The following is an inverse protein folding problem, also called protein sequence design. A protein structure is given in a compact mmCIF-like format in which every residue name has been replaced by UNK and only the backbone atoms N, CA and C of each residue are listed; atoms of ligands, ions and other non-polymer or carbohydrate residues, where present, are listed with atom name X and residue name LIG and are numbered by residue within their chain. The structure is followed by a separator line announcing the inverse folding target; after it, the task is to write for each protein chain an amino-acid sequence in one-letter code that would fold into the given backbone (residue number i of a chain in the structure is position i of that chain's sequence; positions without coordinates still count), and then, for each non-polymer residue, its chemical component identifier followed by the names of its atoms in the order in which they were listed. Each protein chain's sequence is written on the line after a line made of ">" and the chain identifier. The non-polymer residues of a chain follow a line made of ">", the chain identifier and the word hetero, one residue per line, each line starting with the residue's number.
data_IF_510457766101
#
_entry.id   IF_510457766101
#
_cell.length_a   1.000
_cell.length_b   1.000
_cell.length_c   1.000
_cell.angle_alpha   90.00
_cell.angle_beta   90.00
_cell.angle_gamma   90.00
#
_symmetry.space_group_name_H-M   'P 1'
#
loop_
_entity.id
_entity.type
_entity.pdbx_description
1 polymer ?
#
# COMPACT_ATOMS: atom_id res chain seq x y z
N UNK A 1 0.40 -11.75 -13.27
CA UNK A 1 -0.35 -11.49 -12.98
C UNK A 1 -2.03 -11.15 -12.65
N UNK A 2 -2.91 -11.53 -11.38
CA UNK A 2 -4.14 -11.56 -11.34
C UNK A 2 -4.60 -10.39 -12.37
N UNK A 3 -5.95 -10.27 -12.96
CA UNK A 3 -6.96 -9.84 -13.82
C UNK A 3 -6.72 -8.28 -12.75
N UNK A 4 -7.35 -8.44 -11.37
CA UNK A 4 -7.30 -7.20 -10.42
C UNK A 4 -5.86 -6.24 -10.75
N UNK A 5 -4.96 -7.18 -10.87
CA UNK A 5 -3.63 -6.14 -10.97
C UNK A 5 -3.65 -5.49 -11.87
N UNK A 6 -3.92 -5.75 -12.85
CA UNK A 6 -3.63 -5.89 -14.27
C UNK A 6 -4.72 -4.29 -14.18
N UNK A 7 -5.68 -4.49 -14.09
CA UNK A 7 -6.81 -3.62 -14.29
C UNK A 7 -6.71 -2.39 -13.21
N UNK A 8 -5.97 -2.36 -12.07
CA UNK A 8 -5.43 -1.36 -11.30
C UNK A 8 -4.08 -0.57 -11.92
N UNK A 9 -3.18 -1.23 -12.23
CA UNK A 9 -2.35 -0.90 -12.80
C UNK A 9 -2.73 0.09 -14.26
N UNK A 10 -4.04 -0.08 -14.94
CA UNK A 10 -4.02 0.55 -16.70
C UNK A 10 -4.89 1.95 -15.95
N UNK A 11 -5.83 1.50 -14.84
CA UNK A 11 -6.24 3.05 -14.34
C UNK A 11 -5.30 3.91 -13.68
N UNK A 12 -4.15 3.48 -13.01
CA UNK A 12 -3.30 4.42 -12.56
C UNK A 12 -2.46 5.45 -14.41
N UNK A 13 -2.18 4.35 -14.61
CA UNK A 13 -1.83 4.72 -16.33
C UNK A 13 -2.41 5.93 -17.13
N UNK A 14 -3.81 5.52 -16.67
CA UNK A 14 -5.25 6.15 -17.89
C UNK A 14 -4.77 7.45 -16.80
N UNK A 15 -4.98 7.59 -15.31
CA UNK A 15 -4.64 8.60 -14.43
C UNK A 15 -3.57 9.62 -14.71
N UNK A 16 -2.68 8.99 -14.91
CA UNK A 16 -1.10 10.00 -15.23
C UNK A 16 -1.41 10.28 -16.25
N UNK A 17 -2.05 9.74 -17.66
CA UNK A 17 -2.27 10.44 -19.17
C UNK A 17 -3.22 11.72 -19.06
N UNK A 18 -4.13 11.40 -18.18
CA UNK A 18 -5.65 12.21 -18.41
C UNK A 18 -4.26 13.58 -17.07
N UNK A 19 -3.73 13.47 -16.95
CA UNK A 19 -3.24 14.44 -15.80
C UNK A 19 -2.18 15.38 -16.91
N UNK A 20 -1.39 14.60 -17.72
CA UNK A 20 -0.47 14.94 -18.78
C UNK A 20 -1.19 16.05 -19.39
N UNK A 21 -2.51 15.38 -20.30
CA UNK A 21 -2.81 15.84 -21.02
C UNK A 21 -3.83 17.41 -20.52
N UNK A 22 -3.85 16.89 -19.23
CA UNK A 22 -4.34 18.98 -18.95
C UNK A 22 -3.59 19.15 -18.04
N UNK A 23 -1.75 19.02 -18.31
CA UNK A 23 -0.70 20.15 -18.33
C UNK A 23 -1.05 20.05 -16.33
N UNK A 24 -1.79 19.27 -15.76
CA UNK A 24 -1.72 18.96 -13.84
C UNK A 24 -0.21 18.29 -13.58
N UNK A 25 0.01 17.23 -14.74
CA UNK A 25 1.30 16.66 -14.59
C UNK A 25 2.42 16.80 -15.42
N UNK A 26 4.06 17.19 -15.33
CA UNK A 26 4.70 16.86 -16.42
C UNK A 26 5.63 16.01 -15.78
N UNK A 27 6.85 15.31 -17.23
CA UNK A 27 7.21 15.04 -17.09
C UNK A 27 8.51 14.78 -16.22
N UNK A 28 8.61 13.70 -15.43
CA UNK A 28 9.99 14.19 -13.47
C UNK A 28 8.86 14.51 -12.76
N UNK A 29 7.30 15.11 -12.90
CA UNK A 29 7.15 14.86 -11.45
C UNK A 29 6.84 13.76 -10.93
N UNK A 30 6.81 14.06 -9.11
CA UNK A 30 6.71 12.81 -8.50
C UNK A 30 5.14 12.78 -7.95
N UNK A 31 4.67 11.63 -8.34
CA UNK A 31 3.05 11.36 -8.27
C UNK A 31 3.04 10.20 -6.82
N UNK A 32 2.35 10.35 -5.74
CA UNK A 32 1.82 9.28 -5.08
C UNK A 32 0.54 8.53 -5.80
N UNK A 33 0.57 7.27 -5.97
CA UNK A 33 -0.50 6.62 -5.59
C UNK A 33 -0.95 5.76 -4.71
N UNK A 34 -2.46 5.93 -4.38
CA UNK A 34 -3.09 5.23 -2.99
C UNK A 34 -3.70 4.09 -3.97
N UNK A 35 -3.75 2.74 -3.24
CA UNK A 35 -4.28 1.68 -3.91
C UNK A 35 -4.63 0.90 -2.58
N UNK A 36 -5.59 -0.38 -2.98
CA UNK A 36 -5.98 -1.57 -2.06
C UNK A 36 -4.79 -2.26 -2.66
N UNK A 37 -4.72 -3.83 -1.59
CA UNK A 37 -3.69 -4.94 -1.76
C UNK A 37 -4.98 -5.85 -2.56
N UNK A 38 -6.30 -5.86 -2.49
CA UNK A 38 -7.46 -6.73 -3.02
C UNK A 38 -7.95 -6.19 -3.72
N UNK A 39 -9.23 -6.48 -4.30
CA UNK A 39 -10.35 -6.10 -4.70
C UNK A 39 -11.67 -6.36 -3.64
N UNK A 40 -12.37 -5.10 -3.75
CA UNK A 40 -13.34 -4.59 -2.51
C UNK A 40 -13.44 -3.59 -2.30
N UNK A 41 -14.67 -3.27 -0.86
CA UNK A 41 -14.34 -1.72 -0.54
C UNK A 41 -13.52 -1.76 0.50
N UNK A 42 -13.12 -0.51 1.15
CA UNK A 42 -12.65 -0.61 2.55
C UNK A 42 -11.11 -1.09 2.65
N UNK A 43 -10.13 -1.67 1.70
CA UNK A 43 -9.16 -2.59 1.61
C UNK A 43 -8.36 -1.00 1.38
N UNK A 44 -7.66 0.10 0.94
CA UNK A 44 -7.50 1.36 0.52
C UNK A 44 -6.34 0.96 1.43
N UNK A 45 -4.92 0.56 1.24
CA UNK A 45 -4.02 0.62 2.27
C UNK A 45 -2.64 0.47 1.90
N UNK A 46 -2.73 0.87 0.69
CA UNK A 46 -1.62 0.49 -0.04
C UNK A 46 -0.49 1.71 -0.86
N UNK A 47 0.16 2.49 -0.41
CA UNK A 47 0.95 3.40 -1.01
C UNK A 47 2.22 3.62 -1.72
N UNK A 48 2.15 4.17 -3.05
CA UNK A 48 3.40 4.06 -3.72
C UNK A 48 3.98 5.60 -4.01
N UNK A 49 5.17 5.57 -4.56
CA UNK A 49 5.86 6.37 -5.19
C UNK A 49 6.13 6.61 -6.23
N UNK A 50 6.64 7.29 -7.32
CA UNK A 50 7.22 6.86 -8.51
C UNK A 50 7.05 8.63 -9.05
N UNK A 51 8.08 8.90 -10.22
CA UNK A 51 8.31 9.59 -11.39
C UNK A 51 7.56 9.48 -12.18
N UNK A 52 6.69 10.35 -12.99
CA UNK A 52 5.85 10.53 -13.68
C UNK A 52 7.42 10.44 -14.73
N UNK A 53 6.97 9.13 -15.50
CA UNK A 53 7.72 9.05 -16.80
C UNK A 53 7.03 9.35 -18.32
N UNK A 54 7.64 9.83 -19.07
CA UNK A 54 7.59 10.05 -20.38
C UNK A 54 6.66 8.87 -20.75
N UNK A 55 5.43 8.99 -21.32
CA UNK A 55 4.65 7.87 -21.38
C UNK A 55 4.96 7.20 -22.85
N UNK A 56 5.96 7.13 -23.58
CA UNK A 56 6.09 7.30 -25.10
C UNK A 56 6.55 5.71 -25.69
N UNK A 57 6.76 5.58 -24.46
CA UNK A 57 7.02 3.77 -25.16
C UNK A 57 5.75 2.83 -23.35
N UNK A 58 4.82 2.39 -24.50
CA UNK A 58 3.75 2.08 -23.68
C UNK A 58 3.84 0.37 -23.50
N UNK A 59 4.58 0.10 -24.07
CA UNK A 59 4.80 -1.33 -24.30
C UNK A 59 5.51 -2.28 -22.89
N UNK A 60 6.02 -1.79 -22.32
CA UNK A 60 7.08 -2.30 -21.40
C UNK A 60 7.14 -1.48 -20.17
N UNK A 61 6.23 -1.26 -19.86
CA UNK A 61 6.08 -0.34 -18.22
C UNK A 61 6.09 -1.61 -17.51
N UNK A 62 6.76 -1.48 -16.39
CA UNK A 62 7.26 -2.86 -15.14
C UNK A 62 5.56 -2.51 -14.60
N UNK A 63 5.33 -4.01 -13.99
CA UNK A 63 3.60 -4.14 -13.15
C UNK A 63 4.09 -3.07 -11.89
N UNK A 64 3.14 -2.15 -11.66
CA UNK A 64 2.96 -1.34 -10.26
C UNK A 64 2.54 -1.94 -9.26
N UNK A 65 0.87 -2.96 -8.97
CA UNK A 65 0.68 -3.20 -8.56
C UNK A 65 1.23 -5.10 -8.38
N UNK A 66 2.04 -5.79 -9.24
CA UNK A 66 2.47 -6.95 -9.36
C UNK A 66 2.91 -8.10 -8.76
N UNK A 67 3.73 -7.47 -7.57
CA UNK A 67 4.95 -8.57 -7.08
C UNK A 67 4.90 -7.93 -5.56
N UNK A 68 4.40 -6.81 -4.79
CA UNK A 68 4.57 -6.22 -3.29
C UNK A 68 3.33 -5.87 -2.62
N UNK A 69 2.33 -5.67 -3.22
CA UNK A 69 1.01 -5.55 -2.42
C UNK A 69 0.68 -6.63 -1.19
N UNK A 70 1.10 -7.64 -1.09
CA UNK A 70 1.13 -8.51 -0.61
C UNK A 70 1.46 -8.49 1.25
N UNK A 71 0.99 -8.05 2.06
CA UNK A 71 1.28 -7.92 3.59
C UNK A 71 1.79 -8.91 3.62
N UNK A 72 3.01 -8.91 4.68
CA UNK A 72 3.52 -10.14 4.66
C UNK A 72 3.21 -10.38 6.37
N UNK A 73 2.02 -10.54 6.96
CA UNK A 73 1.88 -10.77 7.95
C UNK A 73 2.56 -11.83 9.34
N UNK A 74 3.35 -12.95 8.34
CA UNK A 74 3.40 -14.24 8.37
C UNK A 74 5.01 -14.32 8.98
N UNK A 75 5.42 -13.32 9.10
CA UNK A 75 7.21 -12.63 9.53
C UNK A 75 7.56 -11.77 10.38
N UNK A 76 5.99 -11.87 11.53
CA UNK A 76 6.50 -11.39 12.96
C UNK A 76 7.31 -12.57 13.56
N UNK A 77 8.53 -12.36 14.06
CA UNK A 77 8.77 -13.12 15.22
C UNK A 77 8.35 -13.51 15.90
N UNK A 78 8.27 -14.87 16.30
CA UNK A 78 7.30 -14.89 17.65
C UNK A 78 8.21 -15.35 19.14
N UNK A 79 9.10 -14.15 18.95
CA UNK A 79 10.04 -13.66 20.21
C UNK A 79 9.72 -13.08 21.12
N UNK A 80 8.40 -13.09 21.64
CA UNK A 80 8.54 -12.43 23.12
C UNK A 80 7.29 -13.36 23.81
N UNK A 81 8.11 -14.55 23.76
CA UNK A 81 7.53 -15.38 25.03
C UNK A 81 8.75 -16.46 25.58
N UNK A 82 9.57 -16.17 26.37
CA UNK A 82 10.26 -16.84 27.49
C UNK A 82 10.97 -15.56 27.88
N UNK A 83 10.23 -14.51 28.78
CA UNK A 83 10.88 -14.14 30.10
C UNK A 83 10.32 -15.39 31.24
N UNK A 84 11.61 -15.59 31.65
CA UNK A 84 11.38 -16.93 33.05
C UNK A 84 10.54 -16.06 33.73
N UNK A 85 9.80 -17.22 35.01
CA UNK A 85 9.37 -16.75 35.88
C UNK A 85 10.52 -15.68 36.83
N UNK A 86 9.68 -14.78 36.96
CA UNK A 86 9.54 -14.63 38.72
C UNK A 86 8.91 -12.69 38.94
N UNK A 87 7.80 -12.77 39.30
CA UNK A 87 7.10 -11.79 40.60
C UNK A 87 6.99 -10.34 39.84
N UNK A 88 5.40 -10.47 39.21
CA UNK A 88 4.90 -9.19 40.15
C UNK A 88 3.48 -9.29 39.70
N UNK A 89 2.22 -9.49 40.27
CA UNK A 89 1.05 -9.19 40.16
C UNK A 89 0.40 -7.89 39.34
N UNK A 90 0.15 -7.70 38.13
CA UNK A 90 -0.98 -6.66 37.55
C UNK A 90 -2.08 -6.95 37.48
N UNK A 91 -2.82 -6.06 38.46
CA UNK A 91 -4.17 -6.08 38.82
C UNK A 91 -5.46 -5.22 37.38
N UNK A 92 -5.76 -6.51 36.40
CA UNK A 92 -6.66 -5.99 35.24
C UNK A 92 -7.61 -4.91 35.15
N UNK A 93 -8.05 -3.82 36.48
CA UNK A 93 -9.23 -3.21 36.36
C UNK A 93 -8.70 -1.93 36.24
N UNK A 94 -7.38 -1.27 35.54
CA UNK A 94 -7.48 0.11 35.12
C UNK A 94 -6.50 -0.08 34.15
N UNK A 95 -7.17 0.34 32.63
CA UNK A 95 -6.92 0.87 31.67
C UNK A 95 -7.83 0.63 30.45
N UNK A 96 -9.14 1.68 30.95
CA UNK A 96 -9.55 2.02 29.64
C UNK A 96 -9.16 2.73 28.50
N UNK A 97 -9.01 2.19 27.54
CA UNK A 97 -8.28 2.69 26.05
C UNK A 97 -9.36 3.42 25.72
N UNK A 98 -9.16 5.01 25.64
CA UNK A 98 -10.57 5.47 25.03
C UNK A 98 -10.77 5.45 23.35
N UNK A 99 -11.40 4.98 22.67
CA UNK A 99 -11.88 5.02 21.66
C UNK A 99 -11.87 6.31 21.20
N UNK A 100 -10.88 6.76 20.08
CA UNK A 100 -10.86 8.11 19.52
C UNK A 100 -11.88 8.07 18.38
N UNK A 101 -12.74 8.29 18.20
CA UNK A 101 -13.59 9.01 17.20
C UNK A 101 -12.50 9.05 15.53
#
# INVERSE_FOLDING_TARGET
>A
MSEWTADVDRRIYKGIEVGLNRNFLKSGDTVVIITGWKPGAGSTNTMRIMSVQDVREKEHLAPITGISSVPSFHKMPTEFTTVSSDENQFNPEEESIPRFF
#
